data_IF_246498138657
#
_entry.id   IF_246498138657
#
_cell.length_a   1.000
_cell.length_b   1.000
_cell.length_c   1.000
_cell.angle_alpha   90.00
_cell.angle_beta   90.00
_cell.angle_gamma   90.00
#
_symmetry.space_group_name_H-M   'P 1'
#
loop_
_entity.id
_entity.type
_entity.pdbx_description
1 polymer ?
#
# COMPACT_ATOMS: atom_id res chain seq x y z
N UNK A 1 10.50 -17.78 3.35
CA UNK A 1 12.32 -18.18 3.31
C UNK A 1 12.77 -19.07 3.90
N UNK A 2 13.31 -20.32 3.64
CA UNK A 2 13.36 -21.30 4.39
C UNK A 2 15.36 -20.49 4.50
N UNK A 3 16.30 -20.50 5.22
CA UNK A 3 17.74 -20.65 5.54
C UNK A 3 17.84 -21.50 6.08
N UNK A 4 19.24 -22.33 4.95
CA UNK A 4 19.67 -23.75 5.06
C UNK A 4 21.07 -22.63 5.60
N UNK A 5 21.57 -22.87 7.02
CA UNK A 5 23.09 -22.28 7.53
C UNK A 5 24.35 -22.91 6.59
N UNK A 6 24.14 -24.11 5.81
CA UNK A 6 25.23 -24.28 5.51
C UNK A 6 25.46 -23.56 3.82
N UNK A 7 24.58 -22.95 3.31
CA UNK A 7 24.92 -22.62 1.75
C UNK A 7 25.34 -20.71 1.82
N UNK A 8 27.04 -20.84 1.41
CA UNK A 8 27.27 -19.54 1.87
C UNK A 8 26.15 -18.45 0.80
N UNK A 9 26.15 -17.12 1.21
CA UNK A 9 26.17 -16.23 0.63
C UNK A 9 26.75 -15.80 -0.75
N UNK A 10 27.95 -16.10 -0.66
CA UNK A 10 28.66 -15.54 -1.92
C UNK A 10 29.66 -16.92 -2.47
N UNK A 11 29.79 -17.24 -4.04
CA UNK A 11 30.80 -17.99 -4.34
C UNK A 11 32.52 -17.37 -4.28
N UNK A 12 33.33 -18.35 -4.39
CA UNK A 12 34.43 -17.72 -4.45
C UNK A 12 35.10 -16.47 -5.40
N UNK A 13 34.25 -16.08 -6.86
CA UNK A 13 34.13 -15.20 -7.24
C UNK A 13 33.42 -13.78 -6.96
N UNK A 14 33.00 -14.03 -5.93
CA UNK A 14 32.00 -12.89 -5.40
C UNK A 14 30.59 -12.40 -5.67
N UNK A 15 29.82 -13.72 -6.60
CA UNK A 15 28.64 -13.50 -7.00
C UNK A 15 27.94 -14.18 -5.94
N UNK A 16 26.71 -14.32 -5.99
CA UNK A 16 25.58 -15.00 -5.32
C UNK A 16 25.68 -16.76 -5.35
N UNK A 17 25.69 -17.28 -4.64
CA UNK A 17 25.92 -18.82 -4.44
C UNK A 17 24.55 -18.95 -5.09
N UNK A 18 24.53 -19.34 -6.36
CA UNK A 18 23.10 -20.06 -7.11
C UNK A 18 23.06 -21.42 -7.28
N UNK A 19 22.15 -21.50 -8.29
CA UNK A 19 21.99 -22.90 -9.04
C UNK A 19 22.96 -23.65 -9.19
N UNK A 20 24.30 -23.35 -10.24
CA UNK A 20 25.26 -24.11 -10.36
C UNK A 20 26.00 -24.68 -9.13
N UNK A 21 26.28 -23.45 -8.59
CA UNK A 21 26.96 -24.08 -7.43
C UNK A 21 26.16 -24.63 -6.00
N UNK A 22 25.14 -24.38 -6.28
CA UNK A 22 23.72 -25.58 -4.81
C UNK A 22 24.26 -27.10 -5.98
N UNK A 23 24.23 -26.89 -6.83
CA UNK A 23 24.40 -28.56 -7.53
C UNK A 23 25.66 -29.00 -7.52
N UNK A 24 26.76 -28.40 -7.37
CA UNK A 24 28.11 -28.42 -6.96
C UNK A 24 28.31 -28.72 -5.88
N UNK A 25 27.80 -28.56 -4.53
CA UNK A 25 27.91 -28.55 -3.68
C UNK A 25 27.24 -29.30 -2.84
N UNK A 26 28.44 -30.38 -2.38
CA UNK A 26 28.63 -31.34 -1.69
C UNK A 26 28.88 -32.88 -2.63
N UNK A 27 28.67 -33.88 -2.83
CA UNK A 27 28.87 -35.15 -3.52
C UNK A 27 28.43 -36.09 -3.93
N UNK A 28 27.48 -35.96 -4.17
CA UNK A 28 26.34 -36.31 -4.56
C UNK A 28 26.37 -35.72 -6.34
N UNK A 29 25.56 -36.35 -7.64
CA UNK A 29 25.74 -35.64 -8.41
C UNK A 29 25.01 -34.31 -9.36
N UNK A 30 23.60 -33.58 -8.14
CA UNK A 30 23.32 -32.36 -7.87
C UNK A 30 23.51 -31.42 -6.63
N UNK A 31 24.50 -31.88 -6.03
CA UNK A 31 24.91 -31.49 -4.64
C UNK A 31 23.82 -31.60 -3.57
N UNK A 32 23.91 -30.55 -2.74
CA UNK A 32 22.72 -29.93 -1.82
C UNK A 32 21.64 -30.46 -2.35
N UNK A 33 21.30 -30.21 -3.56
CA UNK A 33 19.51 -30.10 -4.27
C UNK A 33 19.20 -31.67 -3.86
N UNK A 34 19.79 -32.59 -3.95
CA UNK A 34 19.46 -34.09 -3.95
C UNK A 34 18.79 -34.04 -2.52
N UNK A 35 19.18 -33.80 -1.81
CA UNK A 35 18.93 -33.93 -0.74
C UNK A 35 17.86 -32.91 0.39
N UNK A 36 18.03 -31.96 -0.76
CA UNK A 36 16.70 -30.11 -0.28
C UNK A 36 16.90 -29.65 -1.55
N UNK A 37 15.78 -29.77 -2.39
CA UNK A 37 15.64 -29.59 -3.94
C UNK A 37 15.17 -27.82 -3.65
N UNK A 38 14.60 -27.32 -2.54
CA UNK A 38 14.27 -26.26 -2.09
C UNK A 38 15.54 -25.34 -1.36
N UNK A 39 16.43 -25.52 -1.75
CA UNK A 39 17.48 -24.98 -1.43
C UNK A 39 17.57 -23.83 -1.76
N UNK A 40 18.30 -22.82 -1.16
CA UNK A 40 18.10 -21.25 -1.85
C UNK A 40 19.02 -20.18 -0.77
N UNK A 41 19.71 -19.84 -1.50
CA UNK A 41 20.57 -18.77 -0.67
C UNK A 41 19.27 -17.24 -0.78
N UNK A 42 19.02 -16.97 0.59
CA UNK A 42 18.10 -16.29 1.07
C UNK A 42 18.36 -14.68 0.50
N UNK A 43 19.61 -14.64 0.17
CA UNK A 43 20.31 -12.84 -0.27
C UNK A 43 20.24 -12.99 -1.52
N UNK A 44 20.32 -13.94 -2.28
CA UNK A 44 20.08 -13.97 -4.13
C UNK A 44 18.54 -13.96 -4.07
N UNK A 45 17.92 -14.86 -3.09
CA UNK A 45 16.45 -14.63 -3.49
C UNK A 45 15.67 -13.03 -3.25
N UNK A 46 16.22 -12.82 -2.31
CA UNK A 46 15.83 -10.96 -1.93
C UNK A 46 15.92 -10.30 -2.81
N UNK A 47 17.50 -9.83 -3.53
CA UNK A 47 18.01 -9.49 -4.91
C UNK A 47 17.38 -9.59 -5.86
N UNK A 48 17.20 -11.01 -6.26
CA UNK A 48 16.45 -11.26 -7.61
C UNK A 48 14.79 -11.05 -7.48
N UNK A 49 14.47 -10.48 -6.06
CA UNK A 49 12.95 -10.46 -6.01
C UNK A 49 12.27 -9.07 -5.72
N UNK A 50 11.49 -8.52 -5.69
CA UNK A 50 10.65 -7.35 -5.75
C UNK A 50 11.76 -6.40 -4.52
N UNK A 51 12.13 -7.50 -3.67
CA UNK A 51 13.04 -6.21 -2.53
C UNK A 51 14.21 -5.32 -3.41
N UNK A 52 14.64 -6.31 -3.89
CA UNK A 52 15.44 -5.66 -4.53
C UNK A 52 15.96 -4.14 -5.86
N UNK A 53 14.68 -4.12 -6.15
CA UNK A 53 14.61 -3.57 -7.69
C UNK A 53 13.08 -2.81 -7.49
N UNK A 54 12.60 -2.12 -6.84
CA UNK A 54 11.63 -1.46 -6.61
C UNK A 54 11.18 0.30 -6.20
N UNK A 55 10.75 1.28 -6.65
CA UNK A 55 10.02 2.23 -6.08
C UNK A 55 8.58 2.50 -5.86
N UNK A 56 8.70 3.17 -4.64
CA UNK A 56 7.34 4.01 -4.36
C UNK A 56 6.92 5.38 -4.48
N UNK A 57 5.61 5.94 -4.98
CA UNK A 57 5.57 7.31 -4.76
C UNK A 57 4.29 7.84 -4.14
N UNK A 58 4.18 8.33 -2.85
CA UNK A 58 2.47 8.52 -2.62
C UNK A 58 2.90 10.13 -2.69
N UNK A 59 1.57 10.30 -2.68
CA UNK A 59 0.65 11.95 -2.49
C UNK A 59 -0.41 11.76 -1.51
N UNK A 60 -0.46 12.50 -0.34
CA UNK A 60 -1.70 12.83 -0.35
C UNK A 60 -2.53 14.03 0.33
N UNK A 61 -2.95 14.39 -0.01
CA UNK A 61 -3.87 15.85 0.74
C UNK A 61 -4.77 15.48 1.97
N UNK A 62 -4.93 16.31 2.76
CA UNK A 62 -5.68 16.37 3.72
C UNK A 62 -6.39 17.86 3.63
N UNK A 63 -7.82 18.18 4.26
CA UNK A 63 -8.12 19.27 4.14
C UNK A 63 -9.80 19.65 4.47
N UNK A 64 -9.62 20.52 6.16
CA UNK A 64 -10.90 20.44 6.40
C UNK A 64 -10.77 22.45 6.35
N UNK A 65 -12.52 22.66 5.84
CA UNK A 65 -12.87 23.80 6.25
C UNK A 65 -14.19 24.18 7.06
N UNK A 66 -14.07 25.34 7.84
CA UNK A 66 -15.35 24.87 8.70
C UNK A 66 -16.09 26.57 8.82
N UNK A 67 -17.37 26.89 9.32
CA UNK A 67 -18.15 27.75 9.11
C UNK A 67 -18.59 27.88 10.49
N UNK A 68 -18.44 28.64 11.66
CA UNK A 68 -19.29 28.90 12.56
C UNK A 68 -19.63 30.11 13.01
N UNK A 69 -21.37 30.12 13.40
CA UNK A 69 -21.99 31.09 13.87
C UNK A 69 -22.80 30.85 14.74
N UNK A 70 -22.32 31.85 15.53
CA UNK A 70 -23.30 31.88 16.94
C UNK A 70 -24.85 33.10 16.86
N UNK A 71 -26.24 32.51 16.63
CA UNK A 71 -27.27 33.11 16.32
C UNK A 71 -27.52 33.62 17.40
N UNK A 72 -27.18 33.20 18.70
CA UNK A 72 -27.53 33.26 20.27
C UNK A 72 -26.74 33.55 20.83
N UNK A 73 -26.83 34.17 21.87
CA UNK A 73 -25.60 34.38 23.07
C UNK A 73 -25.69 32.52 24.04
N UNK A 74 -24.25 32.22 23.34
CA UNK A 74 -23.77 30.79 23.92
C UNK A 74 -24.64 29.57 23.02
N UNK A 75 -25.22 30.22 22.04
CA UNK A 75 -25.38 29.19 20.65
C UNK A 75 -24.56 29.15 19.61
N UNK A 76 -24.17 27.80 19.65
CA UNK A 76 -23.11 28.00 18.46
C UNK A 76 -23.53 26.82 17.39
N UNK A 77 -23.59 26.95 16.48
CA UNK A 77 -23.28 26.19 15.22
C UNK A 77 -22.18 26.21 14.75
N UNK A 78 -21.81 25.10 14.21
CA UNK A 78 -20.83 24.71 13.68
C UNK A 78 -20.70 23.97 11.99
N UNK A 79 -20.88 23.87 10.71
CA UNK A 79 -20.33 23.04 9.92
C UNK A 79 -19.51 23.13 9.22
N UNK A 80 -18.41 21.83 9.00
CA UNK A 80 -17.57 21.10 8.74
C UNK A 80 -17.04 20.65 7.64
N UNK A 81 -16.40 20.79 6.67
CA UNK A 81 -16.08 19.62 5.38
C UNK A 81 -14.68 19.41 5.47
N UNK A 82 -14.67 17.75 5.22
CA UNK A 82 -13.47 17.29 5.60
C UNK A 82 -12.87 16.74 4.03
N UNK A 83 -11.77 16.77 3.45
CA UNK A 83 -11.59 16.20 2.03
C UNK A 83 -10.47 15.16 2.35
N UNK A 84 -10.12 14.33 2.09
CA UNK A 84 -8.92 13.33 1.96
C UNK A 84 -8.55 12.87 0.77
N UNK A 85 -7.80 12.98 0.20
CA UNK A 85 -7.03 11.89 -1.44
C UNK A 85 -6.21 11.60 -1.15
N UNK A 86 -5.64 10.20 -1.32
CA UNK A 86 -4.28 9.85 -1.44
C UNK A 86 -4.18 9.03 -2.89
N UNK A 87 -2.74 9.39 -3.42
CA UNK A 87 -2.32 8.53 -5.28
C UNK A 87 -1.12 7.77 -4.36
N UNK A 88 -0.93 7.02 -5.03
CA UNK A 88 0.35 6.29 -5.01
C UNK A 88 0.77 5.33 -6.70
N UNK A 89 1.80 5.28 -7.02
CA UNK A 89 2.75 4.97 -7.91
C UNK A 89 3.56 3.87 -7.33
N UNK A 90 4.12 3.00 -7.64
CA UNK A 90 4.81 1.70 -7.48
C UNK A 90 5.54 1.07 -8.77
N UNK A 91 6.63 0.86 -8.89
CA UNK A 91 6.72 0.00 -9.95
C UNK A 91 8.60 -0.94 -9.47
N UNK A 92 8.30 -1.74 -10.11
CA UNK A 92 9.15 -2.97 -10.15
C UNK A 92 9.87 -3.58 -11.55
N UNK A 93 11.27 -4.18 -11.19
CA UNK A 93 11.33 -4.96 -12.02
C UNK A 93 12.61 -6.43 -11.76
N UNK A 94 12.12 -7.11 -12.37
CA UNK A 94 12.00 -8.77 -11.77
C UNK A 94 13.11 -9.15 -12.92
N UNK A 95 14.12 -9.64 -12.55
CA UNK A 95 15.12 -9.93 -14.00
C UNK A 95 15.21 -11.87 -13.65
N UNK A 96 15.42 -12.15 -15.10
CA UNK A 96 15.52 -13.72 -15.19
C UNK A 96 17.06 -14.40 -13.95
N UNK A 97 16.11 -15.30 -13.08
CA UNK A 97 17.46 -15.67 -12.52
C UNK A 97 16.79 -17.57 -12.37
N UNK A 98 18.06 -18.51 -11.64
CA UNK A 98 17.67 -19.61 -10.84
C UNK A 98 18.40 -19.77 -9.97
N UNK A 99 17.95 -20.13 -9.20
CA UNK A 99 18.32 -20.78 -7.44
C UNK A 99 17.93 -22.09 -7.66
N UNK A 100 16.77 -22.96 -7.43
CA UNK A 100 16.79 -24.47 -7.92
C UNK A 100 15.87 -24.55 -8.45
N UNK A 101 15.04 -25.81 -8.63
CA UNK A 101 14.06 -26.48 -9.59
C UNK A 101 12.78 -26.20 -8.92
N UNK A 102 12.47 -25.82 -7.72
CA UNK A 102 11.67 -25.76 -6.67
C UNK A 102 10.60 -24.36 -6.70
N UNK A 103 10.73 -23.77 -7.91
CA UNK A 103 10.00 -22.78 -8.16
C UNK A 103 10.76 -21.35 -7.85
N UNK A 104 12.23 -21.43 -6.88
CA UNK A 104 13.19 -20.31 -6.80
C UNK A 104 13.97 -19.90 -8.53
N UNK A 105 12.88 -19.17 -9.37
CA UNK A 105 13.85 -19.27 -10.81
C UNK A 105 12.79 -18.71 -11.47
N UNK A 106 12.59 -17.87 -12.57
CA UNK A 106 12.09 -16.99 -13.60
C UNK A 106 12.76 -17.15 -14.54
N UNK A 107 12.18 -17.76 -15.55
CA UNK A 107 12.26 -17.73 -17.23
C UNK A 107 12.30 -16.56 -17.89
N UNK A 108 11.87 -15.80 -17.23
CA UNK A 108 11.52 -13.92 -18.48
C UNK A 108 11.54 -13.22 -17.26
N UNK A 109 12.30 -11.92 -17.82
CA UNK A 109 12.14 -10.72 -16.45
C UNK A 109 10.95 -10.11 -16.80
N UNK A 110 10.59 -9.46 -15.97
CA UNK A 110 8.84 -8.93 -15.96
C UNK A 110 9.42 -7.19 -14.72
N UNK A 111 8.37 -6.06 -15.65
CA UNK A 111 8.12 -4.89 -14.93
C UNK A 111 6.46 -5.13 -14.81
N UNK A 112 6.38 -4.54 -13.69
CA UNK A 112 5.35 -4.49 -13.04
C UNK A 112 5.06 -2.94 -12.53
N UNK A 113 3.79 -2.52 -12.86
CA UNK A 113 3.71 -0.98 -12.57
C UNK A 113 2.21 -1.10 -11.75
N UNK A 114 2.30 -0.33 -10.73
CA UNK A 114 1.13 -0.14 -9.82
C UNK A 114 0.43 1.26 -9.77
N UNK A 115 -0.65 1.73 -10.64
CA UNK A 115 -1.05 2.91 -9.82
C UNK A 115 -2.55 3.16 -8.79
N UNK A 116 -2.29 4.05 -8.17
CA UNK A 116 -4.07 3.92 -7.48
C UNK A 116 -3.89 5.84 -6.82
N UNK A 117 -5.49 5.57 -6.81
CA UNK A 117 -5.64 7.11 -6.54
C UNK A 117 -7.21 7.13 -5.90
N UNK A 118 -7.30 7.85 -4.99
CA UNK A 118 -8.80 7.98 -4.53
C UNK A 118 -9.07 9.25 -3.72
N UNK A 119 -10.42 9.24 -3.21
CA UNK A 119 -10.63 10.37 -2.44
C UNK A 119 -12.11 10.34 -1.73
N UNK A 120 -11.87 10.76 -0.68
CA UNK A 120 -13.58 10.67 0.23
C UNK A 120 -13.73 12.03 0.41
N UNK A 121 -14.57 12.18 1.27
CA UNK A 121 -15.29 13.12 2.37
C UNK A 121 -16.15 13.13 3.44
N UNK A 122 -16.06 14.00 3.93
CA UNK A 122 -17.33 13.86 5.38
C UNK A 122 -17.30 15.76 5.22
N UNK A 123 -19.22 15.82 5.94
CA UNK A 123 -19.79 16.66 6.36
C UNK A 123 -19.55 16.55 7.83
N UNK A 124 -19.56 17.14 8.57
CA UNK A 124 -19.77 17.49 10.53
C UNK A 124 -20.99 18.46 10.29
N UNK A 125 -21.70 18.43 11.00
CA UNK A 125 -22.70 19.52 11.53
C UNK A 125 -22.67 19.13 13.22
N UNK A 126 -22.58 20.57 14.25
CA UNK A 126 -22.84 20.31 15.47
C UNK A 126 -23.64 21.52 15.99
N UNK A 127 -24.38 21.42 17.10
CA UNK A 127 -25.26 22.46 17.26
C UNK A 127 -24.47 22.67 19.06
N UNK A 128 -24.13 23.62 19.84
CA UNK A 128 -23.44 23.42 21.24
C UNK A 128 -24.10 24.68 21.60
N UNK A 129 -25.39 24.53 22.70
CA UNK A 129 -25.62 25.47 23.62
C UNK A 129 -25.00 25.48 25.28
N UNK A 130 -24.63 26.35 25.53
CA UNK A 130 -24.33 26.52 27.20
C UNK A 130 -25.02 27.29 27.25
N UNK A 131 -25.95 26.88 29.26
CA UNK A 131 -26.53 28.19 30.06
C UNK A 131 -26.30 27.70 31.50
N UNK A 132 -26.35 28.65 32.37
CA UNK A 132 -26.74 27.78 33.77
C UNK A 132 -28.16 28.16 34.20
N UNK A 133 -28.82 27.67 35.00
CA UNK A 133 -29.89 27.25 36.20
C UNK A 133 -29.04 28.01 37.41
N UNK A 134 -29.63 29.12 37.80
CA UNK A 134 -28.69 29.78 38.76
C UNK A 134 -27.11 30.14 39.01
N UNK A 135 -26.75 30.44 39.81
CA UNK A 135 -24.88 30.71 40.21
C UNK A 135 -24.88 29.18 39.82
N UNK A 136 -25.52 28.12 40.50
CA UNK A 136 -24.88 26.88 40.95
C UNK A 136 -24.58 25.47 40.26
N UNK A 137 -25.65 25.38 38.70
CA UNK A 137 -25.69 24.33 37.74
C UNK A 137 -25.71 25.57 36.38
N UNK A 138 -24.33 24.55 35.79
CA UNK A 138 -23.80 24.81 34.40
C UNK A 138 -23.85 23.89 33.44
N UNK A 139 -24.50 24.05 32.38
CA UNK A 139 -24.40 23.24 31.73
C UNK A 139 -24.22 23.85 30.26
N UNK A 140 -23.21 22.54 29.65
CA UNK A 140 -22.61 22.22 27.90
C UNK A 140 -22.88 21.22 27.53
N UNK A 141 -24.22 20.93 26.34
CA UNK A 141 -24.96 20.55 25.80
C UNK A 141 -24.39 20.49 23.77
N UNK A 142 -23.99 19.28 23.33
CA UNK A 142 -23.53 19.53 21.80
C UNK A 142 -24.49 18.78 21.06
N UNK A 143 -24.88 18.59 20.34
CA UNK A 143 -25.99 17.46 19.38
C UNK A 143 -25.10 17.94 18.11
N UNK A 144 -24.92 16.73 17.20
CA UNK A 144 -23.82 16.63 16.12
C UNK A 144 -24.75 15.24 14.81
N UNK A 145 -24.36 15.42 13.57
CA UNK A 145 -24.43 14.36 12.51
C UNK A 145 -23.29 14.64 11.59
N UNK A 146 -22.71 13.00 11.70
CA UNK A 146 -21.34 13.64 10.58
C UNK A 146 -22.26 12.38 9.19
N UNK A 147 -21.67 12.86 8.14
CA UNK A 147 -21.65 11.93 6.77
C UNK A 147 -20.52 11.87 6.20
N UNK A 148 -20.01 10.45 5.77
CA UNK A 148 -19.23 10.32 4.97
C UNK A 148 -19.16 9.62 4.00
N UNK A 149 -18.70 9.57 2.73
CA UNK A 149 -19.40 9.14 1.13
C UNK A 149 -17.53 8.90 0.43
N UNK A 150 -17.29 7.68 0.33
CA UNK A 150 -16.77 7.11 -1.04
C UNK A 150 -17.54 6.61 -1.76
N UNK A 151 -17.03 6.17 -3.09
CA UNK A 151 -17.80 5.48 -4.24
C UNK A 151 -16.76 5.00 -5.70
N UNK A 152 -17.48 3.87 -6.15
CA UNK A 152 -16.70 3.80 -7.23
C UNK A 152 -15.81 4.86 -8.42
N UNK A 153 -16.67 5.72 -8.29
CA UNK A 153 -15.92 7.09 -8.93
C UNK A 153 -15.24 7.65 -8.18
N UNK A 154 -15.08 7.54 -7.16
CA UNK A 154 -14.26 8.11 -6.05
C UNK A 154 -12.76 7.89 -6.15
N UNK A 155 -12.40 6.89 -7.24
CA UNK A 155 -11.05 6.32 -7.39
C UNK A 155 -10.72 5.28 -7.91
N UNK A 156 -9.89 4.46 -8.12
CA UNK A 156 -8.92 3.57 -8.94
C UNK A 156 -7.82 2.96 -8.79
N UNK A 157 -7.44 1.73 -9.29
CA UNK A 157 -5.79 1.23 -9.03
C UNK A 157 -6.19 0.69 -10.79
N UNK A 158 -4.81 0.57 -11.04
CA UNK A 158 -4.20 -0.37 -12.10
C UNK A 158 -2.98 -0.80 -11.59
N UNK A 159 -2.98 -2.36 -12.05
CA UNK A 159 -1.77 -2.94 -11.79
C UNK A 159 -1.63 -4.04 -13.48
N UNK A 160 -0.58 -3.62 -13.70
CA UNK A 160 -0.22 -4.21 -14.84
C UNK A 160 1.35 -4.89 -15.02
N UNK A 161 1.38 -5.77 -15.88
CA UNK A 161 3.02 -6.87 -15.93
C UNK A 161 3.16 -6.71 -17.13
N UNK A 162 4.27 -6.38 -17.81
CA UNK A 162 4.91 -6.75 -18.96
C UNK A 162 6.08 -7.76 -18.84
N UNK A 163 6.67 -8.20 -19.88
CA UNK A 163 7.57 -9.22 -19.39
C UNK A 163 8.50 -8.89 -20.82
N UNK A 164 9.63 -9.64 -20.92
CA UNK A 164 10.78 -9.24 -21.76
C UNK A 164 11.31 -7.98 -22.17
N UNK A 165 11.96 -7.22 -21.24
CA UNK A 165 12.16 -5.33 -21.40
C UNK A 165 13.06 -5.93 -22.09
N UNK A 166 13.13 -4.42 -23.16
CA UNK A 166 14.36 -4.42 -24.51
C UNK A 166 15.79 -3.67 -23.43
N UNK A 167 15.43 -2.78 -21.89
CA UNK A 167 16.74 -2.83 -21.50
C UNK A 167 17.24 -3.61 -20.53
N UNK A 168 16.55 -4.74 -20.03
CA UNK A 168 16.61 -5.45 -18.66
C UNK A 168 17.13 -5.15 -17.05
N UNK A 169 16.13 -3.79 -16.84
CA UNK A 169 17.11 -3.04 -15.90
C UNK A 169 16.01 -2.49 -15.07
N UNK A 170 15.39 -1.94 -13.63
CA UNK A 170 15.03 -0.92 -13.27
C UNK A 170 15.07 0.40 -13.64
N UNK A 171 16.21 1.13 -14.05
CA UNK A 171 16.19 2.49 -14.62
C UNK A 171 15.11 2.39 -15.28
N UNK A 172 14.96 1.65 -16.69
CA UNK A 172 14.05 1.84 -17.53
C UNK A 172 12.62 0.56 -17.40
N UNK A 173 12.49 0.62 -16.14
CA UNK A 173 11.66 -0.39 -15.95
C UNK A 173 9.73 -0.14 -15.84
N UNK A 174 9.65 0.53 -17.29
CA UNK A 174 8.43 1.04 -17.53
C UNK A 174 7.49 -0.17 -18.97
N UNK A 175 6.49 0.17 -18.31
CA UNK A 175 5.47 -1.27 -19.34
C UNK A 175 5.80 -1.22 -21.06
N UNK A 176 6.10 0.50 -21.47
CA UNK A 176 5.96 0.87 -22.84
C UNK A 176 7.59 -0.30 -23.30
N UNK A 177 8.54 0.25 -22.45
CA UNK A 177 9.61 -1.07 -22.79
C UNK A 177 9.74 -2.34 -22.71
N UNK A 178 8.57 -3.47 -22.07
CA UNK A 178 8.41 -4.48 -22.29
C UNK A 178 7.91 -5.08 -23.83
N UNK A 179 7.72 -6.21 -24.03
CA UNK A 179 7.24 -6.53 -25.33
C UNK A 179 5.20 -6.80 -25.10
N UNK A 180 4.93 -6.42 -26.69
CA UNK A 180 3.26 -6.62 -26.26
C UNK A 180 3.04 -7.68 -27.04
N UNK A 181 2.83 -8.79 -25.89
CA UNK A 181 2.35 -9.96 -26.12
C UNK A 181 1.19 -10.24 -25.41
N UNK A 182 0.32 -11.30 -25.59
CA UNK A 182 -0.98 -11.52 -25.01
C UNK A 182 -0.31 -12.20 -23.60
N UNK A 183 0.64 -11.93 -23.03
CA UNK A 183 1.28 -12.97 -21.82
C UNK A 183 1.19 -11.51 -20.58
N UNK A 184 1.17 -10.62 -21.02
CA UNK A 184 1.27 -9.25 -19.93
C UNK A 184 -0.36 -9.30 -19.19
N UNK A 185 -0.40 -9.27 -18.11
CA UNK A 185 -1.45 -8.94 -16.96
C UNK A 185 -1.61 -7.66 -16.99
N UNK A 186 -2.80 -7.22 -17.18
CA UNK A 186 -3.98 -6.33 -16.72
C UNK A 186 -4.77 -6.12 -15.37
N UNK A 187 -4.69 -5.56 -14.40
CA UNK A 187 -5.79 -5.68 -13.56
C UNK A 187 -6.22 -4.24 -12.66
N UNK A 188 -7.55 -4.17 -12.37
CA UNK A 188 -7.89 -2.58 -12.11
C UNK A 188 -9.00 -2.82 -11.32
N UNK A 189 -9.48 -2.07 -10.23
CA UNK A 189 -10.44 -1.52 -9.56
C UNK A 189 -11.22 -0.63 -9.36
N UNK A 190 -12.49 -0.36 -9.57
CA UNK A 190 -12.66 1.09 -9.13
C UNK A 190 -12.39 1.20 -7.19
N UNK A 191 -12.40 2.52 -6.45
CA UNK A 191 -12.61 2.91 -5.19
C UNK A 191 -14.01 1.91 -4.84
N UNK A 192 -13.95 1.83 -3.75
CA UNK A 192 -15.25 0.59 -3.09
C UNK A 192 -16.37 2.04 -2.45
N UNK A 193 -17.50 1.37 -2.50
CA UNK A 193 -18.52 2.39 -2.09
C UNK A 193 -18.37 2.40 -0.46
N UNK A 194 -18.17 3.34 0.49
CA UNK A 194 -18.79 3.90 1.37
C UNK A 194 -19.70 4.40 1.54
N UNK A 195 -20.34 4.22 2.54
CA UNK A 195 -21.43 5.68 3.08
C UNK A 195 -21.91 5.63 4.66
N UNK A 196 -21.48 6.65 4.73
CA UNK A 196 -22.04 6.36 7.09
C UNK A 196 -22.73 7.45 7.37
N UNK A 197 -23.64 7.88 7.84
CA UNK A 197 -24.46 8.62 8.45
C UNK A 197 -23.96 8.19 9.98
N UNK A 198 -23.93 9.21 11.02
CA UNK A 198 -23.99 9.23 12.52
C UNK A 198 -24.50 10.39 13.08
N UNK A 199 -25.27 10.19 14.29
CA UNK A 199 -25.57 10.93 15.11
C UNK A 199 -24.78 11.12 16.27
N UNK A 200 -24.76 12.02 17.43
CA UNK A 200 -23.64 11.90 18.36
C UNK A 200 -24.13 12.99 19.44
N UNK A 201 -24.30 13.59 20.54
CA UNK A 201 -24.57 14.38 21.18
C UNK A 201 -23.38 13.90 22.68
N UNK A 202 -23.04 15.46 23.34
CA UNK A 202 -22.33 15.42 24.52
C UNK A 202 -23.22 16.14 25.61
N UNK A 203 -23.52 15.89 26.99
CA UNK A 203 -23.90 16.90 27.94
C UNK A 203 -22.78 16.82 28.96
N UNK A 204 -22.12 17.97 29.42
CA UNK A 204 -21.77 18.26 30.47
C UNK A 204 -22.30 18.75 31.27
N UNK A 205 -22.10 18.65 32.27
CA UNK A 205 -23.04 19.40 33.88
C UNK A 205 -21.80 19.72 34.91
N UNK A 206 -21.61 20.67 35.28
CA UNK A 206 -20.76 21.35 36.57
C UNK A 206 -21.42 21.99 37.48
N UNK A 207 -20.97 21.08 39.05
CA UNK A 207 -22.20 22.20 40.38
C UNK A 207 -21.21 23.01 40.98
N UNK A 208 -21.51 23.94 41.55
CA UNK A 208 -20.49 24.86 42.43
C UNK A 208 -21.38 24.38 43.92
#
# INVERSE_FOLDING_TARGET
MRAIPLIPVYNENGDFFMYDDLKNFGTSANGILDYTAYASNPMAHMVYNQAGNNKNKNFNLNTAAYLEVQPLKNLIYKGQVSYKQWSSSWRSYLPVYRINNQGDSRDKDQTINNVSLGWNWSLTNTLSYRFDITDLHHFDVLAGTEYSKSRPTYGESVEATGYNSAFGDFTHAYLHNTERKATATVNGYPSDYGSKMSYFGRLNYDFK
#
